data_IF_146772949684
#
_entry.id   IF_146772949684
#
_cell.length_a   1.000
_cell.length_b   1.000
_cell.length_c   1.000
_cell.angle_alpha   90.00
_cell.angle_beta   90.00
_cell.angle_gamma   90.00
#
_symmetry.space_group_name_H-M   'P 1'
#
loop_
_entity.id
_entity.type
_entity.pdbx_description
1 polymer ?
#
# COMPACT_ATOMS: atom_id res chain seq x y z
N UNK A 1 14.04 28.37 22.70
CA UNK A 1 14.51 26.83 22.94
C UNK A 1 13.24 25.91 22.23
N UNK A 2 13.33 25.11 21.35
CA UNK A 2 12.94 24.15 20.84
C UNK A 2 13.67 22.74 21.22
N UNK A 3 12.91 22.06 21.75
CA UNK A 3 13.58 20.63 22.25
C UNK A 3 13.00 19.42 21.15
N UNK A 4 13.85 18.65 22.15
CA UNK A 4 13.75 17.11 21.08
C UNK A 4 15.27 16.26 21.50
N UNK A 5 14.57 15.27 20.59
CA UNK A 5 16.08 14.20 21.20
C UNK A 5 16.21 13.84 19.84
N UNK A 6 17.47 13.66 18.94
CA UNK A 6 17.68 12.43 18.11
C UNK A 6 17.82 10.56 18.00
N UNK A 7 16.85 10.06 17.88
CA UNK A 7 16.78 8.96 18.20
C UNK A 7 17.34 7.85 17.27
N UNK A 8 18.50 7.40 17.18
CA UNK A 8 18.87 6.24 16.37
C UNK A 8 19.47 5.10 16.98
N UNK A 9 19.28 4.88 18.49
CA UNK A 9 19.85 4.61 19.63
C UNK A 9 20.68 5.29 20.50
N UNK A 10 19.55 6.63 20.08
CA UNK A 10 20.15 8.34 21.02
C UNK A 10 21.62 8.43 20.50
N UNK A 11 21.35 9.51 19.72
CA UNK A 11 22.89 9.95 19.20
C UNK A 11 23.69 11.30 19.33
N UNK A 12 24.34 10.95 20.17
CA UNK A 12 25.55 12.35 20.50
C UNK A 12 25.92 13.01 20.23
N UNK A 13 26.33 14.27 20.09
CA UNK A 13 27.81 15.10 19.09
C UNK A 13 27.01 15.37 17.91
N UNK A 14 25.57 14.89 17.57
CA UNK A 14 24.72 15.60 15.95
C UNK A 14 24.52 16.36 15.90
N UNK A 15 24.97 17.55 14.87
CA UNK A 15 24.25 19.02 15.23
C UNK A 15 22.91 19.15 14.34
N UNK A 16 22.00 19.49 14.89
CA UNK A 16 20.45 20.00 15.18
C UNK A 16 20.54 21.03 14.58
N UNK A 17 19.42 21.56 13.34
CA UNK A 17 19.52 22.91 12.66
C UNK A 17 18.42 22.69 11.91
N UNK A 18 17.74 24.39 11.66
CA UNK A 18 16.53 24.35 10.67
C UNK A 18 16.99 24.72 9.65
N UNK A 19 16.15 24.73 8.66
CA UNK A 19 16.44 24.47 7.33
C UNK A 19 15.10 25.82 6.55
N UNK A 20 15.73 26.67 6.90
CA UNK A 20 14.91 27.91 6.69
C UNK A 20 14.49 28.30 5.02
N UNK A 21 15.62 28.40 4.72
CA UNK A 21 15.56 28.66 2.97
C UNK A 21 15.22 27.72 2.08
N UNK A 22 15.25 26.17 3.01
CA UNK A 22 14.80 25.14 1.72
C UNK A 22 15.57 24.70 1.17
N UNK A 23 16.97 24.70 1.19
CA UNK A 23 18.08 24.26 0.34
C UNK A 23 18.68 22.84 0.88
N UNK A 24 18.31 22.30 2.43
CA UNK A 24 18.62 20.79 2.26
C UNK A 24 20.53 20.78 2.74
N UNK A 25 21.31 22.23 2.95
CA UNK A 25 22.43 22.53 3.44
C UNK A 25 22.15 23.31 4.71
N UNK A 26 22.70 23.21 6.01
CA UNK A 26 23.20 23.84 6.75
C UNK A 26 23.99 25.35 6.37
N UNK A 27 23.53 26.17 6.24
CA UNK A 27 24.22 27.38 5.92
C UNK A 27 24.35 28.09 7.77
N UNK A 28 25.29 29.04 7.33
CA UNK A 28 25.87 29.59 8.85
C UNK A 28 24.97 30.89 9.14
N UNK A 29 23.92 31.09 8.70
CA UNK A 29 22.71 32.05 9.48
C UNK A 29 21.52 31.09 9.83
N UNK A 30 21.67 29.65 10.13
CA UNK A 30 20.56 29.00 10.61
C UNK A 30 20.79 28.53 11.76
N UNK A 31 19.75 28.71 12.39
CA UNK A 31 20.00 28.42 13.91
C UNK A 31 20.49 26.73 14.14
N UNK A 32 21.25 26.79 14.88
CA UNK A 32 21.89 25.13 15.24
C UNK A 32 22.10 24.89 16.84
N UNK A 33 22.27 23.35 16.96
CA UNK A 33 22.93 23.33 18.36
C UNK A 33 23.62 21.96 18.01
N UNK A 34 24.70 21.64 19.06
CA UNK A 34 24.75 19.88 19.70
C UNK A 34 23.64 19.06 20.10
N UNK A 35 23.56 17.50 19.59
CA UNK A 35 22.68 16.71 20.73
C UNK A 35 23.60 16.43 21.57
N UNK A 36 23.34 16.42 23.02
CA UNK A 36 24.24 15.78 24.25
C UNK A 36 23.94 14.12 24.41
N UNK A 37 24.31 13.82 25.91
CA UNK A 37 23.47 12.62 26.59
C UNK A 37 22.33 12.54 26.07
N UNK A 38 22.30 10.97 25.79
CA UNK A 38 20.56 10.63 25.12
C UNK A 38 20.12 11.17 24.57
N UNK A 39 20.76 11.94 23.26
CA UNK A 39 20.66 12.46 22.19
C UNK A 39 19.55 13.29 22.34
N UNK A 40 19.48 13.97 23.91
CA UNK A 40 19.01 15.78 23.72
C UNK A 40 19.47 16.88 23.08
N UNK A 41 18.72 17.32 22.36
CA UNK A 41 19.08 18.83 21.86
C UNK A 41 18.38 20.05 22.41
N UNK A 42 18.54 20.78 22.40
CA UNK A 42 17.86 22.64 22.95
C UNK A 42 18.09 23.46 21.58
N UNK A 43 17.46 23.46 20.93
CA UNK A 43 17.51 24.43 19.75
C UNK A 43 17.09 26.04 20.06
N UNK A 44 18.11 26.86 20.05
CA UNK A 44 17.43 28.34 20.32
C UNK A 44 17.24 29.25 19.10
N UNK A 45 16.00 29.67 19.12
CA UNK A 45 15.08 30.50 18.27
C UNK A 45 14.62 31.80 18.59
N UNK A 46 15.25 32.65 17.58
CA UNK A 46 15.19 34.30 17.65
C UNK A 46 13.03 34.08 17.00
N UNK A 47 12.46 35.55 17.39
CA UNK A 47 10.95 35.30 17.13
C UNK A 47 11.01 35.12 15.72
N UNK A 48 11.55 35.48 14.83
CA UNK A 48 11.40 35.02 13.14
C UNK A 48 11.63 33.55 12.81
N UNK A 49 12.44 32.80 13.43
CA UNK A 49 13.35 31.91 13.21
C UNK A 49 12.42 30.92 13.97
N UNK A 50 11.57 31.23 14.98
CA UNK A 50 10.34 30.58 15.91
C UNK A 50 9.02 30.59 15.14
N UNK A 51 8.97 31.54 14.19
CA UNK A 51 7.79 31.78 13.28
C UNK A 51 8.00 30.58 11.81
N UNK A 52 9.42 30.28 11.79
CA UNK A 52 9.53 29.10 10.88
C UNK A 52 9.48 27.93 11.18
N UNK A 53 9.47 27.43 12.10
CA UNK A 53 9.66 25.97 12.57
C UNK A 53 8.49 25.12 12.41
N UNK A 54 7.03 25.73 11.84
CA UNK A 54 6.08 25.37 11.53
C UNK A 54 6.61 24.46 10.10
N UNK A 55 7.06 25.55 9.72
CA UNK A 55 6.99 25.75 7.76
C UNK A 55 8.07 24.83 7.30
N UNK A 56 9.74 24.85 8.25
CA UNK A 56 10.74 24.62 7.40
C UNK A 56 11.23 22.85 8.42
N UNK A 57 12.28 22.17 7.38
CA UNK A 57 12.17 21.12 8.12
C UNK A 57 13.39 21.28 9.04
N UNK A 58 13.31 20.30 9.91
CA UNK A 58 14.56 19.83 10.54
C UNK A 58 15.39 19.31 10.77
N UNK A 59 16.94 19.17 10.62
CA UNK A 59 17.96 18.35 9.87
C UNK A 59 18.23 18.08 11.19
N UNK A 60 19.39 16.92 11.23
CA UNK A 60 20.54 16.54 11.84
C UNK A 60 21.53 15.86 11.32
N UNK A 61 22.77 16.68 10.92
CA UNK A 61 23.69 16.27 10.40
C UNK A 61 24.55 15.31 11.39
N UNK A 62 24.74 13.78 10.75
CA UNK A 62 25.44 12.89 12.30
C UNK A 62 26.95 12.71 11.96
N UNK A 63 27.58 12.92 11.94
CA UNK A 63 29.43 13.14 11.99
C UNK A 63 29.79 11.48 11.93
N UNK A 64 30.96 11.32 11.14
CA UNK A 64 31.94 10.48 12.23
C UNK A 64 32.04 10.63 13.42
N UNK A 65 32.52 9.58 14.48
CA UNK A 65 32.84 9.73 15.54
C UNK A 65 31.82 10.82 16.71
N UNK A 66 30.47 10.79 16.45
CA UNK A 66 29.04 10.62 17.20
C UNK A 66 29.23 9.72 17.88
N UNK A 67 28.16 9.79 18.70
CA UNK A 67 28.09 8.23 19.69
C UNK A 67 26.48 8.12 19.82
N UNK A 68 26.28 7.37 19.15
CA UNK A 68 24.95 6.20 19.45
C UNK A 68 25.09 5.40 20.09
N UNK A 69 24.40 5.11 21.23
CA UNK A 69 23.77 4.15 22.66
C UNK A 69 23.87 2.92 22.27
N UNK A 70 23.32 2.69 20.89
CA UNK A 70 22.79 1.25 20.83
C UNK A 70 24.35 0.57 20.34
N UNK A 71 24.97 1.33 19.22
CA UNK A 71 25.74 0.57 18.01
C UNK A 71 27.34 1.38 18.32
N UNK A 72 27.75 2.67 19.22
CA UNK A 72 28.93 3.06 19.90
C UNK A 72 29.02 3.91 18.58
N UNK A 73 30.49 4.34 18.40
CA UNK A 73 30.89 5.49 17.49
C UNK A 73 30.60 5.13 16.29
N UNK A 74 29.69 5.87 15.60
CA UNK A 74 29.07 6.13 14.40
C UNK A 74 30.62 6.43 13.52
N UNK A 75 30.76 5.17 12.15
CA UNK A 75 31.42 5.37 11.76
C UNK A 75 31.33 5.95 10.08
N UNK A 76 30.12 6.09 9.68
CA UNK A 76 29.73 6.93 8.41
C UNK A 76 28.73 8.14 8.48
N UNK A 77 29.18 9.18 8.32
CA UNK A 77 28.27 10.53 8.30
C UNK A 77 26.90 10.26 7.83
N UNK A 78 26.06 10.35 8.16
CA UNK A 78 24.47 10.57 7.78
C UNK A 78 23.66 11.40 8.17
N UNK A 79 22.63 11.83 7.79
CA UNK A 79 21.69 12.33 7.75
C UNK A 79 20.23 12.20 8.23
N UNK A 80 19.35 12.60 8.84
CA UNK A 80 18.27 12.59 9.45
C UNK A 80 17.11 14.12 9.54
N UNK A 81 16.32 13.92 9.36
CA UNK A 81 14.99 14.96 9.24
C UNK A 81 13.69 14.72 10.17
N UNK A 82 13.13 16.05 10.13
CA UNK A 82 11.70 15.91 10.73
C UNK A 82 10.98 16.56 9.46
N UNK A 83 10.18 16.13 8.61
CA UNK A 83 9.50 16.89 8.19
C UNK A 83 8.68 18.54 8.51
N UNK A 84 8.47 19.21 7.72
CA UNK A 84 7.21 20.81 8.17
C UNK A 84 6.22 20.30 8.93
N UNK A 85 6.02 20.82 9.92
CA UNK A 85 4.79 20.13 11.16
C UNK A 85 3.59 21.03 9.97
N UNK A 86 3.70 22.07 9.46
CA UNK A 86 2.13 22.73 8.75
C UNK A 86 1.32 23.28 9.89
N UNK A 87 1.49 23.12 11.04
CA UNK A 87 0.86 23.30 11.97
C UNK A 87 1.10 24.17 13.15
N UNK A 88 0.53 24.79 13.48
CA UNK A 88 1.05 25.47 14.88
C UNK A 88 1.17 24.38 15.70
N UNK A 89 2.87 24.70 16.51
CA UNK A 89 3.31 23.96 17.50
C UNK A 89 3.10 24.57 19.12
N UNK A 90 2.95 23.59 19.95
CA UNK A 90 2.58 24.57 21.49
C UNK A 90 4.33 24.66 21.48
N UNK A 91 4.77 25.61 22.27
CA UNK A 91 5.61 25.66 22.79
C UNK A 91 6.57 24.67 23.64
N UNK A 92 5.93 23.61 24.10
CA UNK A 92 6.16 22.60 25.42
C UNK A 92 6.07 21.35 24.19
N UNK A 93 5.53 21.01 22.71
CA UNK A 93 5.77 20.53 21.80
C UNK A 93 7.50 19.78 21.63
N UNK A 94 7.55 18.75 21.83
CA UNK A 94 9.18 17.74 21.98
C UNK A 94 8.60 17.62 20.21
N UNK A 95 10.06 17.68 20.10
CA UNK A 95 10.34 17.41 18.14
C UNK A 95 11.12 15.96 18.10
N UNK A 96 11.28 15.10 17.86
CA UNK A 96 11.66 13.92 17.82
C UNK A 96 12.23 13.97 16.30
N UNK A 97 13.44 13.65 16.02
CA UNK A 97 14.39 13.39 14.83
C UNK A 97 14.68 11.88 14.95
N UNK A 98 14.45 10.70 14.02
CA UNK A 98 14.24 9.72 14.07
C UNK A 98 15.28 9.36 12.64
N UNK A 99 15.43 8.23 12.33
CA UNK A 99 15.41 6.94 10.97
C UNK A 99 14.23 7.51 10.26
N UNK A 100 13.16 6.99 11.13
CA UNK A 100 11.59 6.85 10.72
C UNK A 100 10.77 8.07 9.90
N UNK A 101 11.18 9.20 10.97
CA UNK A 101 10.71 10.74 10.23
C UNK A 101 11.63 10.96 9.69
N UNK A 102 12.93 10.46 8.71
CA UNK A 102 13.64 10.80 7.81
C UNK A 102 12.98 9.93 6.50
N UNK A 103 12.84 8.88 6.95
CA UNK A 103 12.40 8.05 5.60
C UNK A 103 10.80 8.50 5.28
N UNK A 104 9.97 9.26 6.09
CA UNK A 104 8.35 9.42 5.87
C UNK A 104 9.05 11.00 4.79
N UNK A 105 9.61 11.87 5.59
CA UNK A 105 10.48 13.12 4.58
C UNK A 105 11.10 12.61 3.31
N UNK A 106 11.87 12.14 2.75
CA UNK A 106 11.64 11.33 2.29
C UNK A 106 10.90 10.98 0.70
N UNK A 107 10.10 10.53 1.13
CA UNK A 107 9.25 10.25 0.24
C UNK A 107 7.86 11.30 0.17
N UNK A 108 7.99 12.45 1.00
CA UNK A 108 7.00 13.04 0.81
C UNK A 108 7.85 13.81 -0.27
N UNK A 109 9.35 14.74 -0.17
CA UNK A 109 9.88 15.05 -0.73
C UNK A 109 10.58 14.86 -2.01
N UNK A 110 10.20 13.71 -2.32
CA UNK A 110 9.69 13.19 -3.52
C UNK A 110 8.90 13.30 -4.27
N UNK A 111 8.09 13.18 -3.85
CA UNK A 111 6.63 13.49 -4.77
C UNK A 111 6.22 14.66 -5.07
N UNK A 112 6.80 15.68 -4.41
CA UNK A 112 6.93 17.42 -4.65
C UNK A 112 7.83 17.87 -5.00
N UNK A 113 8.95 16.84 -5.38
CA UNK A 113 9.70 17.29 -5.96
C UNK A 113 9.49 16.99 -7.96
N UNK A 114 8.60 15.76 -8.11
CA UNK A 114 7.85 15.38 -9.26
C UNK A 114 6.58 16.68 -9.68
N UNK A 115 6.23 17.14 -8.97
CA UNK A 115 4.72 18.22 -8.84
C UNK A 115 5.25 19.90 -9.11
N UNK A 116 6.60 20.36 -7.78
CA UNK A 116 6.94 21.85 -8.02
C UNK A 116 7.92 21.93 -8.19
N UNK A 117 9.07 20.92 -8.90
CA UNK A 117 10.15 21.48 -9.21
C UNK A 117 11.40 22.72 -8.61
N UNK A 118 10.53 22.11 -6.77
CA UNK A 118 12.00 23.51 -6.22
C UNK A 118 11.18 22.77 -4.43
N UNK A 119 12.35 23.23 -3.61
CA UNK A 119 11.88 22.75 -2.10
C UNK A 119 11.80 24.06 -1.51
N UNK A 120 10.89 24.62 -0.68
CA UNK A 120 10.33 26.05 -0.93
C UNK A 120 11.08 26.11 0.71
N UNK A 121 11.40 27.23 0.60
CA UNK A 121 11.75 28.23 1.97
C UNK A 121 10.61 27.93 2.95
N UNK A 122 11.20 28.46 4.20
CA UNK A 122 10.12 28.36 5.21
C UNK A 122 9.27 29.80 4.59
N UNK A 123 9.79 30.98 4.36
CA UNK A 123 8.63 32.13 3.73
C UNK A 123 7.74 31.62 2.60
N UNK A 124 8.40 31.12 1.53
CA UNK A 124 7.47 30.48 0.81
C UNK A 124 5.98 29.33 1.00
N UNK A 125 6.06 28.55 2.04
CA UNK A 125 5.65 27.69 2.63
C UNK A 125 4.70 29.05 3.35
N UNK A 126 5.26 29.73 3.92
CA UNK A 126 4.00 30.70 4.69
C UNK A 126 3.09 31.47 3.67
N UNK A 127 3.84 31.86 2.18
CA UNK A 127 2.86 32.67 1.28
C UNK A 127 1.93 31.85 0.87
N UNK A 128 2.50 30.88 0.33
CA UNK A 128 1.57 29.65 -0.82
C UNK A 128 1.02 28.54 0.12
N UNK A 129 -0.53 28.99 -0.06
CA UNK A 129 -1.44 28.28 1.16
C UNK A 129 -1.56 26.96 -0.04
N UNK A 130 -1.81 26.96 -1.13
CA UNK A 130 -1.89 25.70 -1.90
C UNK A 130 -0.28 24.76 -2.27
N UNK A 131 0.27 25.58 -2.04
CA UNK A 131 1.74 24.54 -1.75
C UNK A 131 2.05 23.65 -0.31
N UNK A 132 0.92 24.91 0.96
CA UNK A 132 1.13 23.96 2.22
C UNK A 132 -0.03 23.06 1.89
N UNK A 133 -1.17 23.29 1.34
CA UNK A 133 -2.54 22.45 1.31
C UNK A 133 -1.69 20.40 0.33
N UNK A 134 -0.86 21.15 -0.68
CA UNK A 134 -0.27 19.57 -1.09
C UNK A 134 0.74 19.16 -0.29
N UNK A 135 1.51 20.13 0.46
CA UNK A 135 2.21 19.49 1.57
C UNK A 135 1.68 18.40 2.39
N UNK A 136 0.76 19.00 2.92
CA UNK A 136 -0.13 18.63 4.36
C UNK A 136 -0.48 17.37 3.39
N UNK A 137 -1.39 17.40 2.40
CA UNK A 137 -1.66 16.03 1.18
C UNK A 137 -0.88 14.88 1.19
N UNK A 138 0.50 15.26 0.89
CA UNK A 138 1.02 14.21 0.52
C UNK A 138 2.28 13.63 2.26
N UNK A 139 2.23 14.61 3.18
CA UNK A 139 2.50 13.95 4.14
C UNK A 139 1.28 13.05 5.02
N UNK A 140 -0.04 13.73 4.97
CA UNK A 140 -0.97 12.71 5.29
C UNK A 140 -1.04 11.49 4.62
N UNK A 141 -0.50 11.35 3.11
CA UNK A 141 -0.94 9.84 2.33
C UNK A 141 0.01 8.74 2.78
N UNK A 142 1.42 9.39 2.73
CA UNK A 142 2.59 8.54 2.91
C UNK A 142 2.10 8.06 4.72
N UNK A 143 1.93 8.81 5.65
CA UNK A 143 1.33 8.41 6.89
C UNK A 143 0.25 7.58 6.89
N UNK A 144 -0.67 7.49 6.14
CA UNK A 144 -1.97 6.91 6.01
C UNK A 144 -1.54 5.40 5.16
N UNK A 145 -0.61 5.68 4.54
CA UNK A 145 0.04 4.36 4.09
C UNK A 145 0.71 3.24 4.81
N UNK A 146 1.26 4.03 6.04
CA UNK A 146 2.53 3.84 6.87
C UNK A 146 1.40 3.02 7.90
N UNK A 147 0.51 3.68 8.38
CA UNK A 147 -0.17 3.79 9.97
C UNK A 147 -1.33 2.15 9.30
N UNK A 148 -2.10 2.34 8.36
CA UNK A 148 -2.57 1.27 7.51
C UNK A 148 -1.97 -0.04 7.25
N UNK A 149 -0.74 0.27 7.18
CA UNK A 149 0.15 -1.20 6.78
C UNK A 149 0.65 -1.80 8.09
N UNK A 150 1.05 -0.63 8.87
CA UNK A 150 1.79 -1.01 10.12
C UNK A 150 0.89 -1.28 11.17
N UNK A 151 -0.33 -0.91 11.46
CA UNK A 151 -0.86 -0.54 12.52
C UNK A 151 -0.45 0.37 13.52
N UNK A 152 0.70 1.26 13.41
CA UNK A 152 1.45 2.06 13.93
C UNK A 152 0.84 3.10 13.71
N UNK A 153 0.57 3.71 14.99
CA UNK A 153 -0.77 5.61 14.94
C UNK A 153 0.44 6.25 14.53
N UNK A 154 0.26 7.39 14.19
CA UNK A 154 1.14 8.77 13.92
C UNK A 154 1.97 9.13 15.18
N UNK A 155 1.04 9.18 16.38
CA UNK A 155 1.96 9.37 17.63
C UNK A 155 2.63 8.47 17.95
N UNK A 156 2.59 7.35 17.69
CA UNK A 156 4.02 6.14 18.07
C UNK A 156 4.93 6.60 16.99
N UNK A 157 4.68 6.58 15.65
CA UNK A 157 5.61 7.42 14.55
C UNK A 157 6.66 8.66 15.44
N UNK A 158 6.05 9.29 15.72
CA UNK A 158 7.02 10.42 16.05
C UNK A 158 7.08 9.82 17.65
N UNK A 159 7.45 8.89 18.15
CA UNK A 159 7.25 9.00 19.86
C UNK A 159 8.61 8.03 20.03
N UNK A 160 9.16 8.11 20.99
CA UNK A 160 10.73 7.62 21.86
C UNK A 160 10.65 6.51 22.00
N UNK A 161 10.51 5.36 20.82
CA UNK A 161 10.01 4.00 21.06
C UNK A 161 11.01 3.16 22.74
N UNK A 162 12.34 4.24 22.77
CA UNK A 162 13.76 3.70 23.71
C UNK A 162 13.17 4.06 25.11
N UNK A 163 12.44 4.99 25.20
CA UNK A 163 12.20 5.76 26.66
C UNK A 163 10.96 5.06 27.06
N UNK A 164 9.89 4.34 26.17
CA UNK A 164 8.58 4.09 25.83
C UNK A 164 9.24 2.39 26.63
N UNK A 165 9.75 2.15 26.60
CA UNK A 165 10.70 0.49 26.69
C UNK A 165 10.16 -0.24 25.45
N UNK A 166 9.58 0.32 24.67
CA UNK A 166 8.66 -0.54 23.42
C UNK A 166 9.67 -1.70 22.54
N UNK A 167 10.13 -2.17 22.71
CA UNK A 167 11.55 -2.85 21.83
C UNK A 167 10.80 -3.16 20.48
N UNK A 168 9.19 -3.78 20.42
CA UNK A 168 8.60 -4.41 19.71
C UNK A 168 8.13 -3.26 18.30
N UNK A 169 7.82 -2.09 18.92
CA UNK A 169 7.94 -1.36 18.12
C UNK A 169 9.12 -0.31 17.57
N UNK A 170 10.47 -0.21 18.36
CA UNK A 170 11.39 -0.01 17.81
C UNK A 170 11.87 -0.78 16.45
N UNK A 171 11.72 -1.89 16.98
CA UNK A 171 12.18 -3.10 15.37
C UNK A 171 11.31 -2.76 14.60
N UNK A 172 9.71 -2.69 14.85
CA UNK A 172 9.16 -2.44 13.70
C UNK A 172 9.09 -1.04 13.21
N UNK A 173 9.98 0.00 13.81
CA UNK A 173 9.67 0.95 13.00
C UNK A 173 11.42 1.04 12.34
N UNK A 174 12.52 0.39 12.77
CA UNK A 174 13.42 0.02 11.98
C UNK A 174 12.75 -0.67 10.40
N UNK A 175 12.64 -1.68 10.26
CA UNK A 175 11.70 -2.40 9.43
C UNK A 175 11.07 -1.72 8.33
N UNK A 176 10.46 -1.02 9.09
CA UNK A 176 9.31 0.45 8.36
C UNK A 176 10.71 1.51 7.31
N UNK A 177 11.36 1.79 7.91
CA UNK A 177 12.45 2.40 7.42
C UNK A 177 13.30 1.98 6.54
N UNK A 178 13.78 0.50 6.72
CA UNK A 178 14.56 -0.30 5.53
C UNK A 178 13.33 -0.58 4.35
N UNK A 179 12.15 -1.11 4.80
CA UNK A 179 11.33 -1.11 3.61
C UNK A 179 10.77 -0.13 2.87
N UNK A 180 10.86 1.45 3.38
CA UNK A 180 10.03 2.15 2.98
C UNK A 180 11.58 2.66 1.51
N UNK A 181 12.56 3.00 1.87
CA UNK A 181 13.55 3.11 1.27
C UNK A 181 13.94 2.56 -0.10
N UNK A 182 13.76 0.70 0.05
CA UNK A 182 13.78 0.04 -0.59
C UNK A 182 12.55 -0.27 -1.57
N UNK A 183 11.42 0.18 -1.04
CA UNK A 183 10.51 -0.08 -2.34
C UNK A 183 10.38 1.35 -2.82
N UNK A 184 10.64 2.60 -2.42
CA UNK A 184 10.98 3.91 -3.00
C UNK A 184 11.89 3.77 -4.08
N UNK A 185 12.80 3.53 -3.81
CA UNK A 185 14.22 3.14 -5.34
C UNK A 185 13.41 1.95 -6.11
N UNK A 186 12.96 1.20 -5.85
CA UNK A 186 12.21 0.09 -6.56
C UNK A 186 11.22 0.89 -7.82
N UNK A 187 10.16 1.63 -7.13
CA UNK A 187 9.18 2.70 -7.56
C UNK A 187 9.80 3.47 -8.65
N UNK A 188 10.94 3.94 -8.16
CA UNK A 188 11.67 4.99 -9.19
C UNK A 188 12.42 3.82 -10.36
N UNK A 189 12.71 3.34 -10.39
CA UNK A 189 13.03 1.98 -11.30
C UNK A 189 11.91 1.74 -12.37
N UNK A 190 10.32 1.75 -11.51
CA UNK A 190 9.64 1.12 -12.49
C UNK A 190 8.90 2.43 -13.05
N UNK A 191 9.02 3.22 -13.09
CA UNK A 191 8.92 4.75 -13.30
C UNK A 191 9.40 4.94 -14.84
N UNK A 192 11.01 4.74 -14.45
CA UNK A 192 11.61 4.72 -15.77
C UNK A 192 11.36 3.64 -16.21
N UNK A 193 11.04 2.42 -16.20
CA UNK A 193 10.64 1.49 -17.36
C UNK A 193 9.61 1.44 -17.96
N UNK A 194 8.45 1.88 -17.23
CA UNK A 194 7.00 2.51 -17.51
C UNK A 194 6.65 3.69 -17.57
N UNK A 195 6.92 4.55 -18.39
CA UNK A 195 6.83 5.90 -18.57
C UNK A 195 5.29 6.15 -19.06
N UNK A 196 4.94 5.48 -19.55
CA UNK A 196 3.05 5.35 -19.89
C UNK A 196 2.57 4.97 -18.51
N UNK A 197 3.12 4.03 -17.24
CA UNK A 197 2.00 4.13 -16.50
C UNK A 197 1.04 5.23 -15.91
N UNK A 198 0.06 4.99 -15.56
CA UNK A 198 -1.11 5.98 -15.10
C UNK A 198 -0.57 5.77 -13.89
N UNK A 199 -0.49 4.79 -12.85
CA UNK A 199 0.35 4.75 -11.61
C UNK A 199 1.22 3.39 -11.33
N UNK A 200 1.80 3.61 -10.40
CA UNK A 200 3.06 2.68 -9.83
C UNK A 200 2.80 2.56 -8.33
N UNK A 201 2.72 1.42 -8.00
CA UNK A 201 3.04 0.95 -6.37
C UNK A 201 3.95 -0.14 -6.54
N UNK A 202 4.72 0.38 -5.53
CA UNK A 202 5.90 -0.72 -4.90
C UNK A 202 6.21 -0.57 -3.31
N UNK A 203 5.72 -1.82 -2.71
CA UNK A 203 5.90 -2.20 -1.42
C UNK A 203 7.16 -2.67 -0.86
N UNK A 204 7.98 -2.60 0.01
CA UNK A 204 8.64 -3.50 0.60
C UNK A 204 8.51 -3.53 2.03
N UNK A 205 8.47 -4.49 2.44
CA UNK A 205 7.47 -4.88 4.14
C UNK A 205 8.06 -6.10 4.61
N UNK A 206 7.62 -5.72 5.99
CA UNK A 206 8.18 -7.52 6.78
C UNK A 206 6.92 -8.18 7.06
N UNK A 207 7.18 -9.61 6.81
CA UNK A 207 5.68 -10.11 7.35
C UNK A 207 5.26 -10.50 8.42
N UNK A 208 4.07 -10.76 8.84
CA UNK A 208 3.55 -10.20 10.45
C UNK A 208 3.30 -11.80 10.54
N UNK A 209 2.82 -12.62 9.87
CA UNK A 209 2.10 -13.81 10.33
C UNK A 209 0.97 -13.80 9.82
N UNK A 210 0.29 -12.94 9.28
CA UNK A 210 -0.87 -12.34 9.41
C UNK A 210 -1.88 -13.19 8.38
N UNK A 211 -1.61 -14.10 7.94
CA UNK A 211 -1.99 -15.51 7.19
C UNK A 211 -0.90 -15.92 6.36
N UNK A 212 -1.45 -17.46 5.65
CA UNK A 212 -0.96 -18.68 5.27
C UNK A 212 0.24 -17.93 4.37
N UNK A 213 0.49 -17.15 3.41
CA UNK A 213 1.19 -16.69 2.48
C UNK A 213 2.16 -15.81 3.36
N UNK A 214 1.87 -15.25 4.41
CA UNK A 214 2.50 -14.10 5.46
C UNK A 214 3.84 -14.41 6.10
N UNK A 215 4.73 -14.95 5.95
CA UNK A 215 5.59 -15.65 6.85
C UNK A 215 6.10 -14.45 7.58
N UNK A 216 6.17 -14.34 9.29
CA UNK A 216 6.84 -13.57 9.94
C UNK A 216 8.51 -13.73 9.82
N UNK A 217 8.94 -12.56 9.74
CA UNK A 217 10.22 -12.03 10.19
C UNK A 217 10.57 -12.10 8.32
N UNK A 218 9.75 -12.30 7.56
CA UNK A 218 10.78 -12.77 5.97
C UNK A 218 10.00 -11.22 4.93
N UNK A 219 10.91 -11.19 4.55
CA UNK A 219 11.00 -9.37 3.95
C UNK A 219 10.12 -10.08 2.13
N UNK A 220 9.04 -9.01 1.94
CA UNK A 220 8.46 -9.29 1.04
C UNK A 220 8.62 -8.04 0.08
N UNK A 221 8.48 -7.90 -1.62
CA UNK A 221 7.99 -6.90 -1.94
C UNK A 221 6.78 -7.07 -3.19
N UNK A 222 5.91 -6.11 -2.75
CA UNK A 222 5.11 -6.26 -3.93
C UNK A 222 4.90 -4.53 -4.39
N UNK A 223 5.03 -5.07 -5.64
CA UNK A 223 4.95 -4.34 -6.88
C UNK A 223 3.58 -4.26 -7.73
N UNK A 224 3.44 -3.00 -8.34
CA UNK A 224 2.30 -3.21 -9.21
C UNK A 224 2.36 -1.98 -10.26
N UNK A 225 2.07 -2.11 -11.57
CA UNK A 225 2.00 -0.95 -12.40
C UNK A 225 0.96 -1.32 -13.54
N UNK A 226 0.06 0.58 -13.30
CA UNK A 226 -1.15 0.04 -14.18
C UNK A 226 -0.66 1.14 -15.32
N UNK A 227 -1.44 0.66 -16.74
CA UNK A 227 -1.28 1.26 -17.55
C UNK A 227 -2.50 1.22 -18.41
N UNK A 228 -2.78 1.99 -19.22
CA UNK A 228 -3.85 1.86 -20.14
C UNK A 228 -4.28 0.75 -20.84
N UNK A 229 -3.38 -0.18 -21.19
CA UNK A 229 -2.92 -1.34 -22.01
C UNK A 229 -3.57 -2.46 -20.95
N UNK A 230 -3.46 -2.27 -19.78
CA UNK A 230 -4.06 -3.12 -18.80
C UNK A 230 -3.03 -2.66 -17.30
N UNK A 231 -2.67 -4.02 -16.65
CA UNK A 231 -2.06 -4.24 -15.48
C UNK A 231 -1.00 -5.16 -15.32
N UNK A 232 0.40 -4.91 -14.43
CA UNK A 232 1.07 -5.70 -13.93
C UNK A 232 1.22 -6.34 -12.15
N UNK A 233 2.03 -7.18 -11.73
CA UNK A 233 1.36 -7.23 -10.32
C UNK A 233 2.99 -8.27 -10.60
N UNK A 234 3.66 -7.79 -9.56
CA UNK A 234 4.79 -8.72 -8.76
C UNK A 234 4.98 -8.95 -7.29
N UNK A 235 4.67 -10.13 -6.97
CA UNK A 235 5.21 -10.31 -5.58
C UNK A 235 6.58 -11.39 -5.24
N UNK A 236 7.48 -10.94 -4.68
CA UNK A 236 8.67 -11.72 -4.52
C UNK A 236 8.76 -11.47 -2.62
N UNK A 237 9.89 -12.75 -2.43
CA UNK A 237 10.54 -12.68 -1.56
C UNK A 237 11.72 -12.15 -1.54
N UNK A 238 12.47 -11.12 -1.00
CA UNK A 238 13.85 -10.65 -0.93
C UNK A 238 14.94 -11.17 0.33
N UNK A 239 15.68 -10.96 -0.31
CA UNK A 239 16.91 -11.41 0.96
C UNK A 239 16.92 -10.42 1.72
N UNK A 240 17.28 -11.04 3.22
CA UNK A 240 17.60 -9.91 4.39
C UNK A 240 17.81 -8.84 4.21
N UNK A 241 19.10 -7.84 2.91
CA UNK A 241 19.42 -7.02 2.93
C UNK A 241 19.30 -6.16 2.03
N UNK A 242 17.72 -7.09 1.75
CA UNK A 242 16.71 -6.20 0.06
C UNK A 242 17.43 -6.05 -0.83
N UNK A 243 18.57 -7.03 -1.40
CA UNK A 243 19.88 -6.09 -2.47
C UNK A 243 19.25 -7.32 -3.50
N UNK A 244 18.49 -8.41 -2.97
CA UNK A 244 18.03 -9.06 -4.58
C UNK A 244 16.37 -9.49 -4.19
N UNK A 245 16.17 -10.39 -5.43
CA UNK A 245 14.62 -11.32 -5.21
C UNK A 245 15.50 -12.62 -4.78
N UNK A 246 15.21 -12.86 -3.47
CA UNK A 246 15.44 -14.66 -3.62
C UNK A 246 14.45 -15.47 -3.84
N UNK A 247 13.37 -15.36 -3.98
CA UNK A 247 12.25 -16.29 -4.54
C UNK A 247 11.22 -15.26 -5.53
N UNK A 248 10.53 -15.39 -6.42
CA UNK A 248 9.06 -15.05 -6.99
C UNK A 248 7.97 -15.39 -6.30
N UNK A 249 7.08 -15.23 -5.73
CA UNK A 249 5.81 -15.83 -5.65
C UNK A 249 4.77 -15.93 -6.53
N UNK A 250 4.50 -14.50 -6.83
CA UNK A 250 3.72 -13.87 -8.36
C UNK A 250 4.20 -13.42 -8.87
N UNK A 251 3.99 -13.23 -10.64
CA UNK A 251 3.77 -12.83 -11.59
C UNK A 251 2.55 -12.49 -12.13
N UNK A 252 1.82 -11.37 -12.23
CA UNK A 252 0.52 -11.44 -13.09
C UNK A 252 0.36 -10.12 -14.11
N UNK A 253 -0.04 -10.58 -15.04
CA UNK A 253 -0.03 -9.79 -16.34
C UNK A 253 -1.86 -9.40 -17.26
N UNK A 254 -2.57 -8.68 -16.76
CA UNK A 254 -3.42 -8.14 -17.54
C UNK A 254 -2.91 -7.12 -18.78
N UNK A 255 -4.21 -7.77 -19.81
CA UNK A 255 -4.16 -7.05 -21.03
C UNK A 255 -5.65 -6.90 -21.35
N UNK A 256 -5.78 -5.45 -21.50
CA UNK A 256 -7.03 -5.40 -21.66
C UNK A 256 -7.36 -4.90 -23.37
N UNK A 257 -8.77 -4.82 -24.08
CA UNK A 257 -9.08 -5.32 -25.46
C UNK A 257 -10.86 -4.79 -25.00
N UNK A 258 -11.00 -4.21 -26.69
CA UNK A 258 -12.59 -4.02 -26.41
C UNK A 258 -13.10 -5.05 -26.86
N UNK A 259 -14.29 -4.64 -26.27
CA UNK A 259 -15.79 -5.87 -26.79
C UNK A 259 -17.04 -5.70 -27.23
N UNK A 260 -17.21 -5.14 -28.08
CA UNK A 260 -18.39 -4.45 -27.93
C UNK A 260 -18.73 -2.98 -27.22
N UNK A 261 -19.67 -3.12 -26.41
CA UNK A 261 -19.74 -2.27 -25.68
C UNK A 261 -19.24 -2.34 -24.23
N UNK A 262 -18.56 -3.52 -23.74
CA UNK A 262 -17.79 -4.39 -23.08
C UNK A 262 -16.43 -4.14 -23.09
N UNK A 263 -15.86 -4.52 -22.45
CA UNK A 263 -13.97 -4.56 -22.61
C UNK A 263 -14.17 -6.10 -21.87
N UNK A 264 -12.68 -6.50 -23.22
CA UNK A 264 -12.13 -8.04 -22.30
C UNK A 264 -10.83 -8.16 -21.58
N UNK A 265 -10.67 -8.63 -20.97
CA UNK A 265 -9.63 -8.99 -20.19
C UNK A 265 -9.00 -10.11 -20.10
N UNK A 266 -7.67 -10.12 -20.25
CA UNK A 266 -7.14 -11.71 -20.28
C UNK A 266 -5.52 -11.63 -19.18
N UNK A 267 -5.69 -12.33 -18.24
CA UNK A 267 -4.73 -12.30 -17.05
C UNK A 267 -3.90 -13.35 -16.86
N UNK A 268 -2.95 -13.16 -16.76
CA UNK A 268 -1.69 -14.40 -16.95
C UNK A 268 -1.63 -14.59 -15.05
N UNK A 269 -1.24 -15.46 -14.82
CA UNK A 269 -0.70 -15.77 -13.49
C UNK A 269 0.55 -16.47 -13.27
N UNK A 270 1.39 -16.28 -13.17
CA UNK A 270 2.34 -17.71 -12.17
C UNK A 270 2.45 -16.93 -10.73
N UNK A 271 2.15 -18.50 -10.07
CA UNK A 271 2.22 -18.12 -8.99
C UNK A 271 2.50 -19.76 -8.46
N UNK A 272 3.93 -19.31 -6.95
CA UNK A 272 4.08 -20.26 -5.90
C UNK A 272 3.87 -19.84 -4.73
N UNK A 273 2.77 -20.71 -3.93
CA UNK A 273 2.38 -20.06 -3.02
C UNK A 273 3.08 -20.87 -1.89
N UNK A 274 3.98 -22.13 -1.99
CA UNK A 274 4.06 -23.25 -1.35
C UNK A 274 5.50 -22.66 -0.73
N UNK A 275 5.79 -23.20 0.67
CA UNK A 275 6.76 -23.10 0.94
C UNK A 275 8.39 -23.46 0.49
N UNK A 276 8.26 -24.86 0.16
CA UNK A 276 9.84 -25.19 -1.15
C UNK A 276 9.51 -24.44 -2.81
N UNK A 277 11.27 -24.51 -2.62
CA UNK A 277 10.68 -24.42 -4.14
C UNK A 277 10.06 -25.43 -5.66
N UNK A 278 9.52 -24.99 -6.10
CA UNK A 278 8.38 -25.56 -7.13
C UNK A 278 8.38 -25.02 -8.34
N UNK A 279 7.86 -26.15 -9.14
CA UNK A 279 7.81 -25.15 -10.55
C UNK A 279 6.57 -24.12 -10.19
N UNK A 280 6.62 -23.14 -11.05
CA UNK A 280 5.41 -21.92 -10.89
C UNK A 280 3.94 -22.54 -11.96
N UNK A 281 2.94 -22.61 -10.97
CA UNK A 281 1.57 -23.08 -11.46
C UNK A 281 1.21 -21.46 -13.01
N UNK A 282 1.09 -21.85 -14.06
CA UNK A 282 0.57 -21.15 -14.89
C UNK A 282 -0.92 -21.02 -14.84
N UNK A 283 -1.64 -19.53 -14.62
CA UNK A 283 -3.05 -20.10 -14.94
C UNK A 283 -3.37 -18.25 -16.03
N UNK A 284 -4.92 -18.57 -16.89
CA UNK A 284 -4.88 -18.07 -17.02
C UNK A 284 -6.53 -17.83 -16.94
N UNK A 285 -6.71 -16.23 -17.05
CA UNK A 285 -8.05 -16.42 -16.39
C UNK A 285 -8.60 -15.13 -17.60
N UNK A 286 -10.37 -14.90 -18.22
CA UNK A 286 -10.58 -14.33 -19.18
C UNK A 286 -11.89 -13.58 -18.64
N UNK A 287 -12.21 -12.36 -18.80
CA UNK A 287 -13.30 -11.40 -18.25
C UNK A 287 -13.91 -10.39 -19.07
N UNK A 288 -15.07 -10.46 -19.71
CA UNK A 288 -15.56 -9.53 -19.97
C UNK A 288 -16.54 -8.51 -19.14
N UNK A 289 -16.15 -7.56 -18.73
CA UNK A 289 -16.25 -6.22 -17.82
C UNK A 289 -17.33 -5.26 -18.85
N UNK A 290 -18.53 -4.71 -18.49
CA UNK A 290 -19.54 -3.76 -18.58
C UNK A 290 -19.49 -2.60 -17.15
N UNK A 291 -19.63 -0.95 -17.81
CA UNK A 291 -20.55 -0.63 -17.09
C UNK A 291 -21.59 -0.30 -16.98
N UNK A 292 -22.43 -0.20 -16.64
CA UNK A 292 -23.85 -0.07 -16.39
C UNK A 292 -24.87 0.65 -15.17
N UNK A 293 -25.26 1.89 -15.32
CA UNK A 293 -26.33 2.13 -14.17
C UNK A 293 -25.33 2.80 -13.25
N UNK A 294 -23.92 3.23 -13.03
CA UNK A 294 -23.14 3.21 -12.06
C UNK A 294 -23.06 2.17 -11.92
N UNK A 295 -22.47 1.17 -12.06
CA UNK A 295 -22.11 0.10 -11.46
C UNK A 295 -21.36 -1.32 -12.70
N UNK A 296 -20.11 -0.97 -12.24
CA UNK A 296 -19.56 -2.78 -13.10
C UNK A 296 -19.95 -4.22 -13.07
N UNK A 297 -20.06 -4.46 -14.20
CA UNK A 297 -20.45 -5.94 -14.16
C UNK A 297 -19.80 -6.78 -14.82
N UNK A 298 -19.21 -8.06 -14.37
CA UNK A 298 -17.65 -8.76 -14.62
C UNK A 298 -18.51 -10.29 -14.45
N UNK A 299 -18.18 -11.11 -15.69
CA UNK A 299 -17.74 -12.83 -15.86
C UNK A 299 -16.70 -12.59 -15.74
N UNK A 300 -15.50 -13.37 -15.04
CA UNK A 300 -14.86 -14.00 -14.85
C UNK A 300 -14.78 -15.28 -15.34
N UNK A 301 -13.93 -16.05 -16.36
CA UNK A 301 -14.06 -17.46 -16.91
C UNK A 301 -12.36 -17.74 -16.32
N UNK A 302 -12.22 -19.16 -15.24
CA UNK A 302 -11.33 -19.50 -14.66
C UNK A 302 -10.75 -21.06 -15.72
N UNK A 303 -9.72 -21.15 -15.96
CA UNK A 303 -9.00 -22.39 -16.95
C UNK A 303 -8.21 -23.49 -15.95
N UNK A 304 -8.86 -24.46 -16.34
CA UNK A 304 -7.91 -25.72 -15.81
C UNK A 304 -6.09 -26.06 -16.63
N UNK A 305 -5.43 -24.55 -16.40
CA UNK A 305 -4.19 -25.21 -16.80
C UNK A 305 -3.10 -25.49 -15.56
N UNK A 306 -3.04 -27.19 -15.58
CA UNK A 306 -2.00 -27.38 -14.34
C UNK A 306 -0.46 -27.78 -14.90
N UNK A 307 -0.39 -26.68 -16.05
CA UNK A 307 0.92 -26.35 -16.60
C UNK A 307 2.05 -25.57 -15.81
N UNK A 308 3.40 -26.15 -15.23
CA UNK A 308 4.08 -25.76 -14.43
C UNK A 308 4.99 -25.50 -15.17
N UNK A 309 5.79 -23.73 -15.10
CA UNK A 309 7.41 -24.21 -15.29
C UNK A 309 8.36 -23.38 -14.41
N UNK A 310 9.59 -23.73 -14.44
CA UNK A 310 10.64 -23.57 -13.80
C UNK A 310 10.58 -22.12 -13.74
N UNK A 311 10.42 -21.08 -14.58
CA UNK A 311 10.44 -19.48 -15.18
C UNK A 311 9.88 -18.86 -14.89
N UNK A 312 8.46 -18.20 -14.09
CA UNK A 312 7.32 -17.31 -13.55
C UNK A 312 7.47 -16.51 -15.14
N UNK A 313 8.31 -16.21 -16.04
CA UNK A 313 8.17 -15.30 -16.95
C UNK A 313 7.55 -16.44 -18.32
N UNK A 314 7.88 -17.42 -18.06
CA UNK A 314 7.23 -18.50 -19.25
C UNK A 314 5.62 -18.86 -19.32
N UNK A 315 5.28 -18.42 -17.88
CA UNK A 315 3.70 -18.54 -18.06
C UNK A 315 3.30 -17.44 -18.63
N UNK A 316 3.79 -16.13 -19.28
CA UNK A 316 3.13 -14.85 -19.45
C UNK A 316 3.44 -15.35 -20.94
N UNK A 317 4.08 -16.34 -21.53
CA UNK A 317 4.10 -16.25 -23.21
C UNK A 317 2.46 -17.43 -23.89
N UNK A 318 2.78 -17.18 -25.04
CA UNK A 318 1.43 -17.40 -26.06
C UNK A 318 1.33 -18.46 -25.80
N UNK A 319 2.16 -19.43 -25.73
CA UNK A 319 2.24 -21.24 -25.50
C UNK A 319 0.99 -21.18 -23.86
N UNK A 320 0.84 -20.07 -23.76
CA UNK A 320 0.35 -20.51 -22.13
C UNK A 320 -1.44 -19.77 -22.69
N UNK A 321 -1.36 -19.23 -23.57
CA UNK A 321 -2.58 -18.87 -24.04
C UNK A 321 -3.69 -19.73 -24.69
N UNK A 322 -3.61 -20.98 -24.42
CA UNK A 322 -4.43 -22.31 -24.70
C UNK A 322 -4.61 -22.53 -24.00
N UNK A 323 -5.37 -22.42 -23.00
CA UNK A 323 -5.82 -23.18 -21.49
C UNK A 323 -7.17 -24.38 -21.41
N UNK A 324 -6.89 -24.74 -20.62
CA UNK A 324 -7.59 -26.46 -20.62
C UNK A 324 -9.22 -25.87 -21.02
N UNK A 325 -9.96 -26.91 -19.99
CA UNK A 325 -11.94 -26.68 -19.70
C UNK A 325 -11.94 -25.65 -19.08
N UNK A 326 -12.96 -25.03 -19.14
CA UNK A 326 -13.43 -24.20 -17.98
C UNK A 326 -13.69 -24.69 -16.58
N UNK A 327 -12.97 -24.29 -15.44
CA UNK A 327 -13.24 -24.97 -14.12
C UNK A 327 -14.14 -24.36 -13.33
N UNK A 328 -14.24 -22.84 -13.37
CA UNK A 328 -15.12 -22.31 -12.81
C UNK A 328 -15.34 -20.81 -13.60
N UNK A 329 -16.35 -20.29 -13.04
CA UNK A 329 -16.77 -18.69 -13.36
C UNK A 329 -17.28 -17.81 -12.51
N UNK A 330 -17.06 -16.82 -12.28
CA UNK A 330 -17.37 -15.66 -11.27
C UNK A 330 -18.31 -14.76 -11.80
N UNK A 331 -19.44 -14.28 -11.81
CA UNK A 331 -19.82 -12.66 -10.91
C UNK A 331 -19.32 -11.83 -9.87
N UNK A 332 -18.91 -10.46 -10.77
CA UNK A 332 -18.53 -9.52 -10.16
C UNK A 332 -19.03 -8.48 -10.44
N UNK A 333 -19.13 -8.23 -9.31
CA UNK A 333 -20.33 -6.05 -9.10
C UNK A 333 -19.60 -5.29 -8.02
N UNK A 334 -19.15 -4.25 -8.98
CA UNK A 334 -18.72 -3.36 -8.38
C UNK A 334 -19.27 -1.99 -8.42
N UNK A 335 -19.64 -1.13 -7.14
CA UNK A 335 -21.01 -0.69 -7.61
C UNK A 335 -20.64 0.81 -6.19
N UNK A 336 -21.41 1.70 -5.91
CA UNK A 336 -21.44 2.82 -5.25
C UNK A 336 -23.09 3.49 -4.65
N UNK A 337 -23.17 3.58 -3.44
CA UNK A 337 -23.97 4.60 -3.40
C UNK A 337 -23.42 5.16 -2.23
N UNK A 338 -23.81 6.43 -2.72
CA UNK A 338 -23.39 7.90 -1.96
C UNK A 338 -21.91 7.57 -1.84
N UNK A 339 -21.48 7.55 -0.44
CA UNK A 339 -19.82 7.41 0.20
C UNK A 339 -19.60 5.59 0.51
N UNK A 340 -20.63 4.80 -0.06
CA UNK A 340 -20.18 3.57 0.54
C UNK A 340 -20.27 2.86 -0.79
N UNK A 341 -18.97 1.86 -0.74
CA UNK A 341 -18.53 1.13 -1.95
C UNK A 341 -19.02 -0.24 -1.79
N UNK A 342 -19.39 -1.10 -2.93
CA UNK A 342 -19.87 -2.40 -2.55
C UNK A 342 -19.11 -3.16 -3.53
N UNK A 343 -18.42 -4.12 -3.05
CA UNK A 343 -18.31 -5.70 -4.06
C UNK A 343 -18.88 -6.91 -3.69
N UNK A 344 -19.43 -7.35 -4.79
CA UNK A 344 -20.26 -8.85 -4.89
C UNK A 344 -19.14 -9.65 -5.93
N UNK A 345 -19.10 -11.05 -4.75
CA UNK A 345 -18.38 -12.39 -5.80
C UNK A 345 -19.30 -13.45 -5.93
N UNK A 346 -19.78 -13.36 -7.01
CA UNK A 346 -20.92 -15.00 -6.74
C UNK A 346 -19.73 -16.17 -7.56
N UNK A 347 -20.03 -17.41 -7.15
CA UNK A 347 -18.77 -18.22 -8.09
C UNK A 347 -19.84 -19.84 -8.06
N UNK A 348 -19.26 -20.23 -9.76
CA UNK A 348 -19.95 -21.18 -9.97
C UNK A 348 -19.13 -22.63 -10.34
N UNK A 349 -19.21 -23.42 -10.20
CA UNK A 349 -18.68 -24.73 -10.66
C UNK A 349 -19.85 -25.78 -11.88
N UNK A 350 -19.15 -26.25 -12.45
CA UNK A 350 -19.78 -27.34 -13.43
C UNK A 350 -20.86 -27.88 -13.24
N UNK A 351 -21.23 -28.13 -12.00
CA UNK A 351 -22.59 -28.89 -11.66
C UNK A 351 -23.62 -27.54 -11.44
N UNK A 352 -23.35 -26.48 -11.39
CA UNK A 352 -24.41 -25.54 -11.10
C UNK A 352 -24.90 -25.22 -12.36
N UNK A 353 -26.29 -24.47 -12.16
CA UNK A 353 -26.92 -24.16 -13.55
C UNK A 353 -26.47 -23.20 -13.89
N UNK A 354 -26.14 -21.91 -13.43
CA UNK A 354 -25.59 -20.47 -14.40
C UNK A 354 -24.24 -21.23 -14.67
N UNK A 355 -22.77 -22.41 -14.25
CA UNK A 355 -22.10 -22.57 -14.70
C UNK A 355 -22.33 -23.40 -16.56
N UNK A 356 -23.54 -24.19 -16.30
CA UNK A 356 -24.28 -24.86 -17.75
C UNK A 356 -25.09 -23.50 -18.84
N UNK A 357 -25.73 -22.63 -18.15
CA UNK A 357 -26.04 -21.56 -19.18
C UNK A 357 -25.05 -20.66 -19.36
N UNK A 358 -23.86 -20.40 -19.02
CA UNK A 358 -22.69 -19.83 -19.64
C UNK A 358 -21.92 -21.08 -20.66
N UNK A 359 -22.17 -22.23 -21.36
CA UNK A 359 -21.25 -22.51 -21.52
C UNK A 359 -20.60 -22.39 -23.03
N UNK A 360 -21.22 -21.30 -23.68
CA UNK A 360 -20.13 -21.09 -25.16
C UNK A 360 -19.28 -19.75 -24.78
N UNK A 361 -19.29 -19.57 -23.34
CA UNK A 361 -18.42 -18.25 -22.85
C UNK A 361 -17.12 -18.91 -22.14
N UNK A 362 -16.25 -19.04 -22.94
CA UNK A 362 -14.96 -19.89 -22.75
C UNK A 362 -13.83 -19.60 -23.96
N UNK A 363 -12.65 -19.78 -23.69
CA UNK A 363 -12.03 -18.70 -25.07
C UNK A 363 -12.80 -17.44 -25.47
N UNK A 364 -12.48 -16.69 -25.02
CA UNK A 364 -13.01 -15.33 -25.06
C UNK A 364 -12.32 -14.20 -26.05
N UNK A 365 -11.06 -14.60 -26.67
CA UNK A 365 -10.95 -13.78 -27.23
C UNK A 365 -10.99 -13.84 -28.75
N UNK A 366 -11.63 -13.02 -29.58
CA UNK A 366 -12.28 -13.18 -30.79
C UNK A 366 -13.75 -13.50 -30.91
N UNK A 367 -14.35 -13.18 -29.90
CA UNK A 367 -15.82 -14.11 -29.79
C UNK A 367 -16.66 -12.46 -29.57
N UNK A 368 -16.10 -11.79 -29.77
CA UNK A 368 -17.22 -10.24 -29.34
C UNK A 368 -17.69 -10.41 -30.63
N UNK A 369 -17.98 -10.52 -31.73
CA UNK A 369 -18.89 -10.71 -32.89
C UNK A 369 -20.37 -11.73 -32.25
N UNK A 370 -19.79 -12.89 -31.38
CA UNK A 370 -20.32 -14.03 -31.61
C UNK A 370 -21.40 -13.79 -30.03
N UNK A 371 -20.74 -13.61 -29.46
CA UNK A 371 -21.22 -13.32 -27.89
C UNK A 371 -21.61 -12.15 -27.59
N UNK A 372 -23.20 -12.11 -27.06
CA UNK A 372 -23.60 -10.66 -26.47
C UNK A 372 -23.58 -10.84 -25.01
N UNK A 373 -22.73 -9.75 -24.44
CA UNK A 373 -23.10 -10.06 -23.02
C UNK A 373 -23.97 -9.20 -21.94
N UNK A 374 -25.15 -9.02 -23.01
CA UNK A 374 -26.47 -7.86 -22.66
C UNK A 374 -27.17 -8.55 -21.69
N UNK A 375 -27.52 -10.50 -22.51
CA UNK A 375 -28.07 -11.15 -21.38
C UNK A 375 -27.20 -11.62 -20.38
N UNK A 376 -26.03 -11.67 -20.22
CA UNK A 376 -25.39 -12.33 -19.20
C UNK A 376 -25.61 -10.78 -17.93
N UNK A 377 -25.30 -9.65 -18.74
CA UNK A 377 -25.57 -8.74 -17.43
C UNK A 377 -26.72 -8.54 -16.78
N UNK A 378 -28.39 -8.85 -17.40
CA UNK A 378 -29.43 -8.89 -17.03
C UNK A 378 -29.62 -9.77 -15.62
N UNK A 379 -28.49 -11.01 -16.39
CA UNK A 379 -28.82 -12.48 -15.71
C UNK A 379 -27.96 -11.95 -14.13
N UNK A 380 -26.62 -11.36 -14.08
CA UNK A 380 -26.00 -10.77 -12.78
C UNK A 380 -26.67 -9.49 -11.85
N UNK A 381 -27.67 -9.13 -13.17
CA UNK A 381 -28.38 -7.80 -12.50
C UNK A 381 -29.79 -8.61 -11.31
N UNK A 382 -30.22 -9.90 -11.71
CA UNK A 382 -31.09 -10.40 -11.32
C UNK A 382 -30.53 -11.32 -10.39
N UNK A 383 -29.76 -11.44 -10.09
CA UNK A 383 -28.71 -12.39 -9.05
C UNK A 383 -28.98 -12.53 -7.41
N UNK A 384 -29.34 -10.82 -7.19
CA UNK A 384 -29.71 -10.82 -6.03
C UNK A 384 -28.04 -10.56 -5.28
N UNK A 385 -27.40 -9.58 -6.27
CA UNK A 385 -25.62 -9.24 -5.76
C UNK A 385 -25.33 -8.06 -4.95
N UNK A 386 -26.56 -7.29 -4.72
CA UNK A 386 -26.83 -6.28 -3.77
C UNK A 386 -26.27 -6.63 -2.09
N UNK A 387 -25.85 -5.79 -1.57
CA UNK A 387 -25.08 -6.43 -0.29
C UNK A 387 -25.90 -6.45 1.01
N UNK A 388 -27.41 -6.23 0.95
CA UNK A 388 -28.40 -6.59 1.51
C UNK A 388 -29.05 -7.44 1.42
N UNK A 389 -29.18 -8.05 -0.30
CA UNK A 389 -30.06 -8.63 -0.87
C UNK A 389 -29.47 -10.39 -0.88
N UNK A 390 -30.57 -11.76 -0.53
CA UNK A 390 -30.11 -12.79 -0.36
C UNK A 390 -29.51 -13.16 -2.05
N UNK A 391 -28.65 -14.25 -2.12
CA UNK A 391 -28.28 -14.64 -3.51
C UNK A 391 -29.77 -14.94 -3.57
N UNK A 392 -29.59 -15.19 -4.94
CA UNK A 392 -31.12 -15.50 -5.62
C UNK A 392 -30.61 -16.39 -7.33
N UNK A 393 -29.51 -17.11 -6.81
CA UNK A 393 -28.56 -17.42 -8.30
C UNK A 393 -28.01 -19.02 -7.48
N UNK A 394 -28.63 -20.36 -7.92
CA UNK A 394 -27.29 -21.49 -6.92
C UNK A 394 -26.09 -21.32 -7.22
N UNK A 395 -25.10 -20.97 -6.04
CA UNK A 395 -23.57 -20.72 -6.39
C UNK A 395 -22.88 -21.71 -5.19
N UNK A 396 -21.38 -21.84 -6.14
CA UNK A 396 -20.69 -22.63 -4.83
C UNK A 396 -20.08 -22.05 -3.58
N UNK A 397 -20.04 -20.87 -4.13
CA UNK A 397 -19.55 -19.77 -3.10
C UNK A 397 -20.02 -18.44 -3.33
N UNK A 398 -20.09 -17.32 -2.13
CA UNK A 398 -20.56 -16.73 -2.67
C UNK A 398 -19.74 -14.96 -1.45
N UNK A 399 -19.57 -13.97 -1.96
CA UNK A 399 -18.60 -13.20 -0.93
C UNK A 399 -19.89 -11.77 -1.41
N UNK A 400 -19.36 -10.93 -0.44
CA UNK A 400 -20.02 -9.39 -0.18
C UNK A 400 -19.58 -8.57 0.59
N UNK A 401 -19.03 -7.35 0.08
CA UNK A 401 -18.32 -6.59 1.10
C UNK A 401 -19.13 -5.00 0.68
N UNK A 402 -18.97 -4.32 1.99
CA UNK A 402 -19.43 -2.66 1.78
C UNK A 402 -18.01 -2.07 2.32
N UNK A 403 -17.63 -0.97 1.85
CA UNK A 403 -16.87 0.19 2.61
C UNK A 403 -17.11 1.21 3.07
N UNK A 404 -17.61 1.60 3.85
CA UNK A 404 -18.08 3.03 4.25
C UNK A 404 -16.76 4.08 4.56
N UNK A 405 -16.68 4.62 3.89
CA UNK A 405 -16.36 6.08 3.73
C UNK A 405 -16.88 7.07 4.18
N UNK A 406 -18.18 7.33 4.50
CA UNK A 406 -18.86 8.48 5.05
C UNK A 406 -18.10 9.46 6.38
N UNK A 407 -17.50 8.25 7.30
CA UNK A 407 -16.81 9.08 8.28
C UNK A 407 -15.50 8.32 8.15
N UNK A 408 -14.85 7.45 9.53
CA UNK A 408 -13.96 6.98 9.55
C UNK A 408 -14.39 5.47 8.79
N UNK A 409 -13.54 4.73 8.04
CA UNK A 409 -13.52 3.78 7.35
C UNK A 409 -14.37 2.86 8.22
N UNK A 410 -15.09 2.07 7.89
CA UNK A 410 -15.96 0.77 7.67
C UNK A 410 -15.56 -0.32 6.76
N UNK A 411 -15.22 -1.19 7.29
CA UNK A 411 -15.37 -2.75 5.71
C UNK A 411 -16.40 -3.42 6.43
N UNK A 412 -17.06 -3.90 5.66
CA UNK A 412 -18.04 -5.39 6.35
C UNK A 412 -17.83 -5.81 4.97
N UNK A 413 -17.53 -7.00 5.52
CA UNK A 413 -17.73 -8.23 4.77
C UNK A 413 -18.42 -9.64 5.28
N UNK A 414 -19.18 -10.26 4.43
CA UNK A 414 -19.83 -11.68 4.71
C UNK A 414 -19.72 -12.76 3.39
N UNK A 415 -19.76 -13.93 3.66
CA UNK A 415 -19.61 -15.21 2.83
C UNK A 415 -20.74 -16.29 3.15
N UNK A 416 -20.92 -16.81 1.97
CA UNK A 416 -21.83 -18.09 2.14
C UNK A 416 -21.83 -18.88 2.97
N UNK A 417 -20.58 -18.86 3.97
CA UNK A 417 -20.63 -19.59 4.94
C UNK A 417 -20.80 -18.73 6.45
N UNK A 418 -21.79 -17.79 6.71
CA UNK A 418 -22.43 -17.18 7.23
C UNK A 418 -20.89 -16.37 8.17
N UNK A 419 -19.80 -16.09 7.70
CA UNK A 419 -18.36 -15.81 8.51
C UNK A 419 -18.95 -14.25 7.98
N UNK A 420 -18.31 -12.98 8.90
CA UNK A 420 -18.98 -11.95 8.79
C UNK A 420 -17.56 -11.63 9.91
N UNK A 421 -16.69 -10.50 8.99
CA UNK A 421 -15.70 -9.58 9.23
C UNK A 421 -15.96 -7.89 9.09
N UNK A 422 -15.50 -7.46 10.10
CA UNK A 422 -15.99 -5.79 10.18
C UNK A 422 -14.31 -5.18 10.46
N UNK A 423 -13.90 -4.43 10.11
CA UNK A 423 -12.93 -3.75 10.03
C UNK A 423 -13.69 -2.01 10.62
N UNK A 424 -12.81 -1.77 11.43
CA UNK A 424 -13.43 -0.29 11.47
C UNK A 424 -11.36 0.54 11.76
N UNK A 425 -11.45 1.72 11.09
CA UNK A 425 -10.54 2.74 11.74
C UNK A 425 -10.70 3.73 12.63
N UNK A 426 -9.81 2.96 13.50
CA UNK A 426 -9.73 4.48 14.72
C UNK A 426 -9.37 5.78 14.27
N UNK A 427 -9.78 6.98 15.38
CA UNK A 427 -9.12 8.01 15.23
C UNK A 427 -7.59 8.27 14.87
N UNK A 428 -7.34 7.44 15.27
CA UNK A 428 -5.18 7.65 15.03
C UNK A 428 -4.96 6.91 14.09
N UNK A 429 -5.75 6.62 12.91
CA UNK A 429 -5.61 5.57 11.93
C UNK A 429 -5.38 4.25 11.45
N UNK A 430 -5.52 3.55 13.11
CA UNK A 430 -5.09 2.49 13.34
C UNK A 430 -6.16 1.67 12.97
N UNK A 431 -6.76 0.24 12.42
CA UNK A 431 -7.22 -0.72 12.23
C UNK A 431 -7.85 -1.91 13.83
N UNK A 432 -9.26 -2.10 13.75
CA UNK A 432 -9.44 -2.70 14.57
C UNK A 432 -10.44 -3.85 13.54
N UNK A 433 -10.21 -5.07 13.53
CA UNK A 433 -11.13 -6.08 12.90
C UNK A 433 -11.49 -7.30 13.96
N UNK A 434 -12.96 -7.16 13.95
CA UNK A 434 -14.16 -8.71 14.73
C UNK A 434 -14.69 -9.13 13.66
N UNK A 435 -15.50 -10.32 14.36
CA UNK A 435 -15.86 -11.33 13.49
C UNK A 435 -17.17 -11.64 14.30
N UNK A 436 -17.66 -12.13 13.16
CA UNK A 436 -19.43 -12.70 13.54
C UNK A 436 -20.22 -13.94 12.52
N UNK A 437 -20.98 -14.64 13.32
CA UNK A 437 -21.55 -15.14 12.82
C UNK A 437 -22.98 -15.28 12.37
N UNK A 438 -23.56 -13.89 12.46
CA UNK A 438 -25.07 -13.98 12.21
C UNK A 438 -24.88 -12.10 11.74
N UNK A 439 -23.54 -11.35 11.81
CA UNK A 439 -23.84 -10.01 11.53
C UNK A 439 -24.28 -8.98 12.56
N UNK A 440 -24.04 -9.63 13.65
CA UNK A 440 -24.45 -8.78 14.91
C UNK A 440 -23.99 -9.08 16.17
N UNK A 441 -23.69 -10.46 16.41
CA UNK A 441 -22.23 -10.55 17.56
C UNK A 441 -21.21 -10.46 17.22
N UNK A 442 -20.53 -9.39 17.72
CA UNK A 442 -19.19 -9.02 17.19
C UNK A 442 -18.17 -9.63 18.12
N UNK A 443 -17.02 -10.17 17.66
CA UNK A 443 -16.47 -10.75 19.05
C UNK A 443 -14.76 -10.51 18.10
N UNK A 444 -13.50 -11.01 19.42
CA UNK A 444 -12.11 -11.20 18.22
C UNK A 444 -12.17 -12.74 17.40
N UNK A 445 -11.47 -11.88 16.00
CA UNK A 445 -11.45 -12.88 14.98
C UNK A 445 -10.79 -14.37 15.56
N UNK A 446 -10.86 -15.11 15.66
CA UNK A 446 -10.65 -16.18 15.97
C UNK A 446 -9.11 -16.32 15.10
N UNK A 447 -7.54 -17.06 15.47
CA UNK A 447 -6.58 -17.02 14.66
C UNK A 447 -7.04 -17.92 13.44
#
# INVERSE_FOLDING_TARGET
MQNGKVIDGYVSGATVWLDINGNHRKDADEPSTLSKAAGAYQLELNEAQRACLPYATLYVDVPVGAVDEDSGPVKEAYQMAVPPQLQTLSVDQVLHISPLTTAIWDQVRSRLSDASGQMNSCEQLKADQRLRENMVYEIKTVMGELVLRHNLSEARIYADFIQAKDSQSYQVAQDIVKGLKAGYAHKQTLHALYPDASFVRSEVYRGRGTGPTDLPGTWYRSSSVWRPSGYTHERVILADDLSKTARVLMLRSQDEQAWGKAKLKTTRTAYNWGEAERPYLCVLDEAVEQEKDGASFELVVHYDDPKTETDPLACMGATHAQPGSTTSREYYVNYRVGMVSYTSNLRFEPQHAEHQWLKDWHHLQGKSGQLDFSPVLERIAASGYRFEEPVKIDTYSWYKRSTDDSQLRVILEKDSANNWVKTRTQTDGTTIKECSKDGVNWGNCSP
#
